data_IF_320049661537
#
_entry.id   IF_320049661537
#
_cell.length_a   1.000
_cell.length_b   1.000
_cell.length_c   1.000
_cell.angle_alpha   90.00
_cell.angle_beta   90.00
_cell.angle_gamma   90.00
#
_symmetry.space_group_name_H-M   'P 1'
#
loop_
_entity.id
_entity.type
_entity.pdbx_description
1 polymer ?
#
# COMPACT_ATOMS: atom_id res chain seq x y z
N UNK A 1 4.91 10.86 -9.40
CA UNK A 1 5.85 11.22 -8.70
C UNK A 1 6.51 9.13 -8.09
N UNK A 2 7.79 9.28 -8.08
CA UNK A 2 7.91 7.54 -7.39
C UNK A 2 7.95 8.12 -6.01
N UNK A 3 7.02 6.85 -5.38
CA UNK A 3 7.26 6.55 -4.03
C UNK A 3 8.92 6.29 -3.58
N UNK A 4 9.57 6.94 -2.36
CA UNK A 4 10.98 6.89 -1.76
C UNK A 4 11.00 5.52 -1.63
N UNK A 5 12.39 4.95 -1.52
CA UNK A 5 12.91 3.80 -1.44
C UNK A 5 12.69 3.77 0.41
N UNK A 6 12.21 2.61 0.69
CA UNK A 6 12.46 2.36 2.40
C UNK A 6 13.25 1.17 2.57
N UNK A 7 14.79 1.65 3.34
CA UNK A 7 15.16 0.94 3.79
C UNK A 7 15.24 -0.17 5.19
N UNK A 8 14.07 0.23 5.61
CA UNK A 8 13.47 -1.14 6.30
C UNK A 8 12.85 -2.13 5.72
N UNK A 9 12.59 -2.44 4.26
CA UNK A 9 12.26 -3.63 3.79
C UNK A 9 12.79 -3.65 2.48
N UNK A 10 12.76 -4.99 2.60
CA UNK A 10 13.48 -5.59 0.84
C UNK A 10 12.50 -6.39 0.10
N UNK A 11 12.04 -5.07 -0.94
CA UNK A 11 11.45 -5.95 -1.66
C UNK A 11 10.89 -7.07 -2.86
N UNK A 12 12.25 -7.62 -2.63
CA UNK A 12 12.31 -8.85 -3.14
C UNK A 12 12.05 -9.81 -2.37
N UNK A 13 11.55 -9.57 -1.14
CA UNK A 13 10.40 -10.43 -0.30
C UNK A 13 9.25 -10.38 -0.46
N UNK A 14 8.84 -8.79 -1.39
CA UNK A 14 7.65 -8.95 -1.35
C UNK A 14 6.73 -9.68 -2.26
N UNK A 15 8.23 -10.19 -3.45
CA UNK A 15 7.56 -10.64 -4.85
C UNK A 15 7.43 -11.68 -5.02
N UNK A 16 8.66 -12.73 -3.58
CA UNK A 16 8.45 -13.69 -2.88
C UNK A 16 7.40 -14.45 -2.30
N UNK A 17 6.71 -13.11 -1.10
CA UNK A 17 5.55 -13.36 -0.43
C UNK A 17 3.68 -13.87 -1.09
N UNK A 18 3.95 -12.45 -2.08
CA UNK A 18 2.77 -12.00 -3.18
C UNK A 18 2.90 -12.78 -4.36
N UNK A 19 4.19 -12.81 -5.02
CA UNK A 19 4.39 -12.70 -6.42
C UNK A 19 3.82 -11.49 -7.14
N UNK A 20 3.71 -11.85 -8.95
CA UNK A 20 3.44 -10.48 -9.43
C UNK A 20 2.02 -10.05 -9.05
N UNK A 21 1.54 -9.17 -8.15
CA UNK A 21 0.38 -8.57 -7.88
C UNK A 21 0.74 -6.98 -7.55
N UNK A 22 -0.59 -6.25 -7.96
CA UNK A 22 -0.75 -4.69 -7.70
C UNK A 22 -0.17 -4.69 -6.66
N UNK A 23 0.88 -3.74 -6.52
CA UNK A 23 1.15 -2.98 -5.34
C UNK A 23 0.54 -1.53 -5.04
N UNK A 24 0.10 -1.03 -4.01
CA UNK A 24 -0.46 0.55 -4.20
C UNK A 24 1.54 1.55 -4.24
N UNK A 25 2.14 1.02 -3.26
CA UNK A 25 3.19 1.00 -3.52
C UNK A 25 4.33 0.03 -4.69
N UNK A 26 4.94 0.21 -5.31
CA UNK A 26 5.62 -0.44 -6.00
C UNK A 26 6.81 -0.32 -6.13
N UNK A 27 7.38 0.99 -5.52
CA UNK A 27 9.16 0.85 -5.06
C UNK A 27 9.41 0.11 -4.14
N UNK A 28 8.69 -0.40 -3.19
CA UNK A 28 8.95 -1.10 -1.98
C UNK A 28 7.88 -2.44 -2.02
N UNK A 29 7.80 -2.89 -3.46
CA UNK A 29 6.33 -4.04 -3.03
C UNK A 29 5.51 -3.92 -1.63
N UNK A 30 4.96 -2.90 -1.07
CA UNK A 30 4.26 -2.78 -0.41
C UNK A 30 2.47 -2.79 -0.36
N UNK A 31 1.69 -2.67 0.09
CA UNK A 31 0.41 -2.89 0.37
C UNK A 31 -0.60 -3.19 -1.25
N UNK A 32 0.11 -4.78 -1.15
CA UNK A 32 -1.17 -5.38 -2.26
C UNK A 32 -2.81 -5.06 -2.30
N UNK A 33 -2.84 -4.81 -3.64
CA UNK A 33 -4.21 -3.89 -3.80
C UNK A 33 -4.44 -5.55 -4.93
N UNK A 34 -4.55 -6.01 -5.28
CA UNK A 34 -5.01 -7.26 -6.14
C UNK A 34 -5.86 -8.32 -5.34
N UNK A 35 -6.60 -8.18 -4.40
CA UNK A 35 -7.77 -8.82 -3.85
C UNK A 35 -8.16 -7.66 -2.88
N UNK A 36 -9.98 -8.01 -2.68
CA UNK A 36 -10.54 -7.26 -1.26
C UNK A 36 -9.51 -7.21 -0.09
N UNK A 37 -9.68 -8.66 0.21
CA UNK A 37 -8.91 -8.45 1.26
C UNK A 37 -7.19 -7.93 1.64
N UNK A 38 -6.81 -7.59 0.22
CA UNK A 38 -5.21 -7.20 0.28
C UNK A 38 -5.60 -5.38 0.80
N UNK A 39 -6.92 -4.88 -0.23
CA UNK A 39 -7.29 -3.42 -0.07
C UNK A 39 -7.86 -2.97 1.47
N UNK A 40 -8.55 -3.84 1.78
CA UNK A 40 -8.44 -3.68 3.47
C UNK A 40 -7.38 -3.81 4.39
N UNK A 41 -6.87 -4.66 4.31
CA UNK A 41 -5.52 -4.40 4.83
C UNK A 41 -4.18 -3.68 4.45
N UNK A 42 -4.23 -3.32 3.45
CA UNK A 42 -3.29 -2.50 3.09
C UNK A 42 -3.57 -0.58 3.61
N UNK A 43 -5.73 -0.83 3.89
CA UNK A 43 -5.92 0.22 4.13
C UNK A 43 -5.43 0.64 5.73
N UNK A 44 -5.62 -0.78 6.47
CA UNK A 44 -5.36 -0.45 7.84
C UNK A 44 -4.17 -0.64 8.42
N UNK A 45 -2.66 -1.18 7.41
CA UNK A 45 -1.69 -1.02 7.54
C UNK A 45 -0.59 0.58 7.07
N UNK A 46 -1.53 1.06 6.32
CA UNK A 46 -1.08 2.51 6.09
C UNK A 46 -1.09 3.76 7.13
N UNK A 47 -2.42 3.02 7.60
CA UNK A 47 -2.90 4.12 8.99
C UNK A 47 -1.85 3.68 10.29
N UNK A 48 -1.28 2.60 10.73
CA UNK A 48 -0.91 2.21 11.71
C UNK A 48 0.93 3.32 12.08
N UNK A 49 0.71 3.81 12.80
CA UNK A 49 2.48 4.83 12.87
C UNK A 49 3.36 4.43 12.76
N UNK A 50 3.75 3.31 13.08
CA UNK A 50 4.98 2.51 12.20
C UNK A 50 4.90 2.31 10.67
N UNK A 51 4.71 2.71 9.92
CA UNK A 51 4.91 2.22 8.83
C UNK A 51 4.51 3.31 8.29
N UNK A 52 3.74 4.19 8.73
CA UNK A 52 2.89 5.70 8.19
C UNK A 52 4.27 6.74 8.34
N UNK A 53 5.02 6.58 9.48
CA UNK A 53 6.33 7.23 9.76
C UNK A 53 7.44 6.75 8.40
N UNK A 54 7.39 5.85 8.13
CA UNK A 54 8.52 5.61 7.01
C UNK A 54 8.18 6.51 5.57
N UNK A 55 7.04 7.28 5.32
CA UNK A 55 6.83 7.80 4.04
C UNK A 55 6.47 9.51 4.76
N UNK A 56 7.08 10.16 3.57
CA UNK A 56 6.91 11.69 3.66
C UNK A 56 5.10 11.95 3.35
N UNK A 57 4.72 13.16 3.65
CA UNK A 57 3.19 12.85 3.49
C UNK A 57 2.62 13.01 2.29
N UNK A 58 3.50 13.33 1.32
CA UNK A 58 3.58 13.03 -0.51
C UNK A 58 2.84 11.53 -0.56
N UNK A 59 4.32 10.90 -0.48
CA UNK A 59 4.14 9.23 -0.70
C UNK A 59 2.62 8.77 0.25
N UNK A 60 2.69 9.07 1.46
CA UNK A 60 1.60 8.90 2.25
C UNK A 60 0.14 9.20 1.61
N UNK A 61 0.18 10.00 0.78
CA UNK A 61 -1.13 10.75 0.29
C UNK A 61 -1.16 9.50 -1.03
N UNK A 62 -0.27 9.01 -1.87
CA UNK A 62 0.40 8.78 -3.29
C UNK A 62 -0.45 7.53 -2.63
N UNK A 63 0.19 6.86 -1.83
CA UNK A 63 -0.59 4.84 -1.37
C UNK A 63 -1.98 5.11 -1.11
N UNK A 64 -2.28 5.99 0.09
CA UNK A 64 -3.57 6.54 0.12
C UNK A 64 -4.69 6.52 -0.83
N UNK A 65 -4.21 7.08 -1.82
CA UNK A 65 -4.81 7.42 -3.29
C UNK A 65 -4.92 6.16 -4.05
N UNK A 66 -4.38 5.48 -4.24
CA UNK A 66 -4.13 4.08 -5.06
C UNK A 66 -4.82 2.95 -4.06
N UNK A 67 -4.64 2.82 -3.02
CA UNK A 67 -5.55 1.87 -2.17
C UNK A 67 -6.86 2.21 -2.24
N UNK A 68 -7.41 3.57 -2.41
CA UNK A 68 -8.88 3.89 -2.73
C UNK A 68 -9.36 3.34 -3.96
N UNK A 69 -8.28 3.89 -4.67
CA UNK A 69 -9.00 3.44 -6.32
C UNK A 69 -8.90 2.03 -6.38
N UNK A 70 -8.50 1.28 -5.87
CA UNK A 70 -8.32 -0.17 -5.52
C UNK A 70 -9.85 -0.42 -4.88
N UNK A 71 -9.97 0.22 -3.98
CA UNK A 71 -11.46 -0.22 -3.00
C UNK A 71 -12.54 0.16 -4.27
N UNK A 72 -12.74 1.20 -4.82
CA UNK A 72 -13.55 2.00 -5.77
C UNK A 72 -13.76 0.78 -6.86
N UNK A 73 -12.45 0.04 -7.17
CA UNK A 73 -13.09 -1.38 -8.29
C UNK A 73 -13.28 -2.40 -7.68
N UNK A 74 -13.30 -2.95 -6.42
CA UNK A 74 -14.19 -3.72 -5.89
C UNK A 74 -15.18 -3.61 -5.02
N UNK A 75 -15.78 -2.45 -5.23
CA UNK A 75 -16.63 -1.63 -4.59
C UNK A 75 -16.49 -2.01 -2.57
N UNK A 76 -15.37 -1.58 -2.23
CA UNK A 76 -15.50 -1.57 -0.79
C UNK A 76 -15.21 -0.15 -0.22
N UNK A 77 -16.70 -0.14 0.80
CA UNK A 77 -16.13 1.01 1.70
C UNK A 77 -15.07 0.84 2.43
N UNK A 78 -13.73 1.68 2.22
CA UNK A 78 -12.88 2.36 3.21
C UNK A 78 -13.83 3.07 4.25
N UNK A 79 -13.48 2.52 5.66
CA UNK A 79 -13.61 3.43 6.95
C UNK A 79 -12.54 4.53 6.38
N UNK A 80 -13.21 6.00 6.18
CA UNK A 80 -12.32 7.21 6.48
C UNK A 80 -11.79 7.46 7.75
N UNK A 81 -10.76 8.04 8.22
CA UNK A 81 -9.84 8.36 9.41
C UNK A 81 -11.52 9.42 10.10
#
# INVERSE_FOLDING_TARGET
MAIEKRDDVNPDRGEHEYGDVAFADPTNNKYPIDTEEHVRAAWSYIHMPRNASEYDAKDLETIKNRIREAAERYGIELKAD
#
